data_IF_390614234453
#
_entry.id   IF_390614234453
#
_cell.length_a   1.000
_cell.length_b   1.000
_cell.length_c   1.000
_cell.angle_alpha   90.00
_cell.angle_beta   90.00
_cell.angle_gamma   90.00
#
_symmetry.space_group_name_H-M   'P 1'
#
loop_
_entity.id
_entity.type
_entity.pdbx_description
1 polymer ?
#
# COMPACT_ATOMS: atom_id res chain seq x y z
N UNK A 1 10.87 -30.31 60.18
CA UNK A 1 11.11 -30.37 58.80
C UNK A 1 9.92 -30.41 57.94
N UNK A 2 8.87 -29.54 57.57
CA UNK A 2 8.02 -29.45 56.73
C UNK A 2 7.63 -28.11 55.68
N UNK A 3 8.12 -28.13 54.54
CA UNK A 3 8.35 -27.63 53.45
C UNK A 3 7.16 -27.53 52.50
N UNK A 4 6.33 -26.31 52.56
CA UNK A 4 5.30 -26.21 51.63
C UNK A 4 5.49 -25.96 50.19
N UNK A 5 5.44 -26.41 49.21
CA UNK A 5 5.98 -26.03 48.22
C UNK A 5 5.11 -25.01 47.33
N UNK A 6 5.13 -24.02 47.22
CA UNK A 6 5.17 -22.62 46.42
C UNK A 6 4.48 -23.21 45.39
N UNK A 7 3.38 -23.30 44.44
CA UNK A 7 2.91 -23.75 43.34
C UNK A 7 2.92 -21.98 42.96
N UNK A 8 3.30 -22.07 41.46
CA UNK A 8 3.98 -20.80 41.24
C UNK A 8 2.88 -20.99 39.70
N UNK A 9 1.91 -20.35 39.87
CA UNK A 9 0.99 -20.16 38.65
C UNK A 9 1.54 -19.24 37.70
N UNK A 10 2.56 -19.81 36.64
CA UNK A 10 2.85 -19.12 35.50
C UNK A 10 1.27 -19.64 34.72
N UNK A 11 1.10 -18.01 34.70
CA UNK A 11 0.06 -17.93 33.68
C UNK A 11 0.62 -17.41 32.51
N UNK A 12 0.98 -18.19 31.67
CA UNK A 12 1.19 -18.01 30.32
C UNK A 12 0.20 -17.20 30.01
N UNK A 13 0.42 -15.89 29.39
CA UNK A 13 0.17 -14.98 28.42
C UNK A 13 -0.11 -15.72 26.88
N UNK A 14 -0.85 -16.58 26.88
CA UNK A 14 -1.14 -17.02 25.37
C UNK A 14 -1.73 -15.67 24.38
N UNK A 15 -1.06 -14.67 23.99
CA UNK A 15 -1.66 -14.33 23.28
C UNK A 15 -1.73 -15.17 21.99
N UNK A 16 -2.91 -15.40 21.89
CA UNK A 16 -3.82 -16.51 20.79
C UNK A 16 -3.56 -15.22 19.58
N UNK A 17 -2.81 -15.33 18.83
CA UNK A 17 -2.59 -14.66 17.77
C UNK A 17 -4.02 -15.05 16.76
N UNK A 18 -4.91 -13.67 17.23
CA UNK A 18 -6.41 -13.58 16.57
C UNK A 18 -6.10 -13.52 14.95
N UNK A 19 -6.55 -15.23 14.19
CA UNK A 19 -5.81 -14.72 12.98
C UNK A 19 -6.96 -13.89 12.34
N UNK A 20 -6.34 -12.83 11.60
CA UNK A 20 -7.37 -12.29 11.03
C UNK A 20 -7.93 -12.50 9.69
N UNK A 21 -9.37 -12.36 9.49
CA UNK A 21 -10.37 -12.68 8.26
C UNK A 21 -10.16 -11.81 7.27
N UNK A 22 -10.06 -12.42 6.31
CA UNK A 22 -9.91 -11.45 5.10
C UNK A 22 -11.28 -11.06 4.66
N UNK A 23 -11.97 -9.67 4.50
CA UNK A 23 -12.62 -9.34 3.79
C UNK A 23 -13.24 -9.69 2.65
N UNK A 24 -14.84 -10.45 2.74
CA UNK A 24 -15.64 -10.87 1.66
C UNK A 24 -15.30 -10.08 0.25
N UNK A 25 -15.08 -8.07 0.50
CA UNK A 25 -14.42 -7.72 -0.35
C UNK A 25 -13.22 -7.61 -1.66
N UNK A 26 -12.55 -8.28 -0.82
CA UNK A 26 -11.02 -8.33 -1.03
C UNK A 26 -10.38 -9.81 -2.17
N UNK A 27 -9.16 -9.66 -2.38
CA UNK A 27 -8.44 -11.14 -2.89
C UNK A 27 -7.07 -10.92 -3.00
N UNK A 28 -6.87 -11.79 -2.65
CA UNK A 28 -5.16 -12.05 -1.89
C UNK A 28 -4.34 -13.33 -3.14
N UNK A 29 -5.06 -13.20 -4.44
CA UNK A 29 -4.17 -13.73 -5.32
C UNK A 29 -3.06 -13.62 -5.93
N UNK A 30 -2.73 -12.67 -6.49
CA UNK A 30 -1.43 -12.49 -7.43
C UNK A 30 -0.76 -11.45 -6.82
N UNK A 31 -1.60 -10.13 -6.72
CA UNK A 31 -0.86 -8.98 -6.30
C UNK A 31 -0.70 -9.15 -4.41
N UNK A 32 -1.06 -9.64 -4.01
CA UNK A 32 -0.84 -9.82 -2.56
C UNK A 32 0.51 -10.46 -2.54
N UNK A 33 1.00 -11.75 -3.28
CA UNK A 33 2.35 -12.46 -3.12
C UNK A 33 3.38 -11.66 -3.46
N UNK A 34 2.93 -11.04 -4.45
CA UNK A 34 3.94 -10.34 -5.31
C UNK A 34 4.04 -8.69 -5.02
N UNK A 35 3.01 -8.16 -3.62
CA UNK A 35 3.26 -7.37 -2.80
C UNK A 35 4.41 -7.96 -1.42
N UNK A 36 4.25 -8.82 -0.45
CA UNK A 36 4.77 -9.57 0.34
C UNK A 36 6.17 -9.37 -0.28
N UNK A 37 6.76 -9.11 -1.29
CA UNK A 37 8.35 -8.88 -1.55
C UNK A 37 8.79 -7.46 -1.47
N UNK A 38 8.13 -6.85 -2.19
CA UNK A 38 8.14 -5.55 -2.41
C UNK A 38 8.16 -4.66 -0.68
N UNK A 39 7.09 -5.11 0.17
CA UNK A 39 6.57 -5.10 1.52
C UNK A 39 7.82 -4.91 2.10
N UNK A 40 8.57 -6.08 2.39
CA UNK A 40 10.10 -6.70 2.83
C UNK A 40 11.12 -5.59 2.44
N UNK A 41 11.23 -5.13 1.49
CA UNK A 41 12.32 -4.32 0.74
C UNK A 41 12.10 -2.82 1.27
N UNK A 42 10.73 -2.54 1.73
CA UNK A 42 10.47 -1.39 1.79
C UNK A 42 9.93 -0.91 3.39
N UNK A 43 10.63 -2.23 4.32
CA UNK A 43 10.54 -2.68 5.87
C UNK A 43 9.45 -2.62 6.38
N UNK A 44 8.49 -2.65 5.31
CA UNK A 44 6.73 -2.93 5.54
C UNK A 44 6.24 -4.45 5.70
N UNK A 45 5.83 -4.43 7.11
CA UNK A 45 5.00 -5.65 7.16
C UNK A 45 3.71 -6.18 6.00
N UNK A 46 3.34 -6.79 5.78
CA UNK A 46 2.30 -7.21 4.72
C UNK A 46 1.03 -6.82 5.72
N UNK A 47 -0.11 -6.37 5.33
CA UNK A 47 -1.28 -5.85 6.04
C UNK A 47 -2.09 -7.30 6.89
N UNK A 48 -1.98 -8.25 6.80
CA UNK A 48 -2.39 -9.23 7.35
C UNK A 48 -1.98 -9.12 8.68
N UNK A 49 -0.59 -9.63 8.70
CA UNK A 49 0.42 -9.19 9.70
C UNK A 49 0.62 -7.65 10.54
N UNK A 50 0.22 -6.61 10.07
CA UNK A 50 -0.25 -5.41 10.71
C UNK A 50 0.06 -6.02 12.52
N UNK A 51 1.04 -4.89 12.99
CA UNK A 51 1.00 -5.09 14.57
C UNK A 51 -0.16 -3.91 14.88
N UNK A 52 -0.55 -2.88 13.99
CA UNK A 52 -1.37 -1.78 14.58
C UNK A 52 -2.74 -2.09 14.61
N UNK A 53 -3.54 -1.36 15.39
CA UNK A 53 -4.90 -1.70 16.31
C UNK A 53 -5.72 -1.17 14.49
N UNK A 54 -5.53 -0.29 13.76
CA UNK A 54 -6.18 -0.03 12.40
C UNK A 54 -4.51 0.62 11.20
N UNK A 55 -4.67 0.29 10.53
CA UNK A 55 -3.67 0.53 9.12
C UNK A 55 -4.53 0.54 8.43
N UNK A 56 -4.40 1.88 7.54
CA UNK A 56 -4.91 1.71 6.42
C UNK A 56 -3.50 2.04 5.15
N UNK A 57 -3.87 1.46 3.62
CA UNK A 57 -2.16 2.21 2.82
C UNK A 57 -3.11 2.20 1.39
N UNK A 58 -2.66 2.86 0.87
CA UNK A 58 -3.03 3.33 -0.53
C UNK A 58 -2.00 3.20 -1.45
N UNK A 59 -1.79 2.53 -2.47
CA UNK A 59 -0.71 2.55 -3.66
C UNK A 59 -0.96 2.89 -4.59
N UNK A 60 -0.35 3.65 -5.20
CA UNK A 60 -0.52 3.79 -7.12
C UNK A 60 0.40 4.00 -8.06
N UNK A 61 1.77 3.12 -7.03
CA UNK A 61 2.59 2.80 -8.28
C UNK A 61 3.79 2.71 -7.91
N UNK A 62 4.51 3.74 -7.69
CA UNK A 62 5.39 4.40 -7.44
C UNK A 62 5.17 5.01 -5.98
N UNK A 63 4.48 4.98 -5.34
CA UNK A 63 3.89 5.46 -3.88
C UNK A 63 3.18 4.76 -3.12
N UNK A 64 3.55 4.70 -1.68
CA UNK A 64 2.73 4.04 -0.66
C UNK A 64 2.09 5.77 0.12
N UNK A 65 0.77 5.44 0.62
CA UNK A 65 1.01 6.70 1.93
C UNK A 65 -0.12 5.84 2.48
N UNK A 66 0.33 5.81 3.60
CA UNK A 66 0.55 4.89 5.14
C UNK A 66 -0.22 5.69 6.04
N UNK A 67 -1.40 5.26 6.87
CA UNK A 67 -1.83 5.86 7.65
C UNK A 67 -1.92 4.87 8.86
N UNK A 68 -1.91 5.02 10.12
CA UNK A 68 -2.57 4.27 11.10
C UNK A 68 -2.38 4.54 12.60
N UNK A 69 -2.96 4.40 13.73
CA UNK A 69 -3.20 4.56 14.75
C UNK A 69 -2.29 3.97 15.63
N UNK A 70 -1.25 5.19 16.53
CA UNK A 70 -0.62 4.62 17.67
C UNK A 70 -0.65 5.53 18.73
N UNK A 71 -0.37 4.82 20.40
CA UNK A 71 -1.26 6.16 21.26
C UNK A 71 -2.34 6.71 21.43
N UNK A 72 -3.40 6.27 20.57
CA UNK A 72 -3.93 6.94 20.91
C UNK A 72 -4.11 8.31 19.48
N UNK A 73 -3.19 8.14 18.92
CA UNK A 73 -3.10 9.39 17.95
C UNK A 73 -2.87 8.36 16.13
N UNK A 74 -3.22 9.49 15.58
CA UNK A 74 -3.80 8.68 13.98
C UNK A 74 -2.51 9.72 12.74
N UNK A 75 -1.63 8.69 12.46
CA UNK A 75 0.11 9.15 12.27
C UNK A 75 -0.28 8.52 10.66
N UNK A 76 0.59 9.47 10.07
CA UNK A 76 0.91 9.11 8.42
C UNK A 76 2.02 9.49 7.84
N UNK A 77 2.60 8.65 6.62
CA UNK A 77 3.04 8.30 5.91
C UNK A 77 3.47 8.56 4.64
N UNK A 78 4.36 8.89 3.80
CA UNK A 78 4.72 8.57 2.16
C UNK A 78 5.55 7.98 2.02
N UNK A 79 5.63 6.98 1.65
CA UNK A 79 6.72 6.19 0.91
C UNK A 79 7.03 5.67 -0.57
N UNK A 80 7.86 6.94 -0.95
CA UNK A 80 8.15 7.36 -2.46
C UNK A 80 9.29 5.72 -3.10
N UNK A 81 9.16 5.08 -4.07
CA UNK A 81 9.96 4.20 -4.54
C UNK A 81 10.17 4.21 -5.92
N UNK A 82 11.54 3.42 -6.24
CA UNK A 82 11.61 3.11 -7.78
C UNK A 82 12.89 2.03 -7.81
N UNK A 83 12.93 1.37 -9.12
CA UNK A 83 13.10 0.33 -8.93
C UNK A 83 14.36 0.34 -10.49
N UNK A 84 15.98 0.23 -10.01
CA UNK A 84 16.92 0.40 -10.89
C UNK A 84 16.61 -0.39 -12.54
N UNK A 85 16.39 0.33 -13.43
CA UNK A 85 16.48 -0.89 -15.00
C UNK A 85 17.68 -0.57 -15.23
N UNK A 86 18.27 -2.08 -15.71
CA UNK A 86 19.17 -3.02 -15.94
C UNK A 86 18.66 -3.44 -17.31
N UNK A 87 19.17 -2.89 -18.28
CA UNK A 87 18.87 -4.08 -19.49
C UNK A 87 19.94 -4.94 -19.46
N UNK A 88 19.16 -6.44 -19.31
CA UNK A 88 19.82 -7.44 -19.41
C UNK A 88 19.66 -7.67 -20.87
N UNK A 89 20.62 -8.63 -21.69
CA UNK A 89 21.01 -9.37 -23.18
C UNK A 89 19.62 -10.06 -23.73
N UNK A 90 18.65 -10.85 -22.01
CA UNK A 90 17.79 -12.00 -21.84
C UNK A 90 17.13 -12.08 -21.15
N UNK A 91 16.93 -10.77 -20.13
CA UNK A 91 15.55 -10.91 -19.28
C UNK A 91 14.78 -10.30 -18.85
N UNK A 92 14.06 -10.27 -18.48
CA UNK A 92 12.56 -9.70 -18.28
C UNK A 92 12.46 -9.43 -16.89
N UNK A 93 13.55 -10.13 -15.80
CA UNK A 93 13.62 -9.68 -14.29
C UNK A 93 13.71 -8.39 -14.06
N UNK A 94 12.95 -7.59 -12.98
CA UNK A 94 12.87 -6.27 -12.50
C UNK A 94 14.44 -6.73 -11.47
N UNK A 95 15.79 -7.05 -11.88
CA UNK A 95 16.59 -7.61 -10.85
C UNK A 95 17.40 -5.78 -10.18
N UNK A 96 17.02 -5.16 -10.85
CA UNK A 96 17.29 -3.59 -10.23
C UNK A 96 17.63 -3.19 -8.89
N UNK A 97 18.33 -2.59 -8.02
CA UNK A 97 18.09 -2.36 -7.05
C UNK A 97 16.86 -1.26 -6.54
N UNK A 98 16.53 -1.36 -4.99
CA UNK A 98 15.43 -0.11 -5.12
C UNK A 98 16.18 1.28 -4.26
N UNK A 99 15.26 1.84 -4.62
CA UNK A 99 15.56 3.28 -3.79
C UNK A 99 14.55 3.58 -3.37
N UNK A 100 14.14 3.99 -2.05
CA UNK A 100 12.67 4.30 -1.61
C UNK A 100 13.69 5.43 -0.57
N UNK A 101 12.29 6.34 -0.30
CA UNK A 101 12.22 7.11 1.18
C UNK A 101 10.97 7.31 1.70
N UNK A 102 11.30 7.40 2.94
CA UNK A 102 9.66 7.72 4.01
C UNK A 102 9.55 9.02 4.28
N UNK A 103 8.61 9.87 4.02
CA UNK A 103 8.53 11.43 4.58
C UNK A 103 6.78 11.01 5.86
N UNK A 104 7.40 11.74 6.98
CA UNK A 104 6.02 11.79 7.34
C UNK A 104 5.49 13.06 7.40
N UNK A 105 4.25 12.84 6.98
CA UNK A 105 2.89 14.19 6.50
C UNK A 105 2.75 14.66 7.89
N UNK A 106 2.48 16.03 7.99
CA UNK A 106 2.00 16.77 8.80
C UNK A 106 0.38 16.37 9.04
N UNK A 107 -0.17 16.74 10.41
CA UNK A 107 -1.27 16.18 10.95
C UNK A 107 -2.65 16.86 10.31
N UNK A 108 -2.56 18.15 9.72
CA UNK A 108 -2.82 18.75 8.42
C UNK A 108 -3.32 17.77 7.16
N UNK A 109 -2.35 17.26 6.96
CA UNK A 109 -2.25 16.61 5.69
C UNK A 109 -2.66 14.64 5.98
N UNK A 110 -2.17 14.20 7.26
CA UNK A 110 -2.87 13.14 7.75
C UNK A 110 -4.44 13.70 8.18
N UNK A 111 -4.88 14.78 8.34
CA UNK A 111 -6.87 14.65 8.47
C UNK A 111 -7.29 15.12 7.19
N UNK A 112 -6.76 15.31 6.03
CA UNK A 112 -7.13 15.82 5.10
C UNK A 112 -7.41 14.37 4.43
N UNK A 113 -5.84 13.26 4.55
CA UNK A 113 -6.03 11.79 3.66
C UNK A 113 -7.31 11.40 5.09
N UNK A 114 -7.45 11.17 5.79
CA UNK A 114 -8.54 10.43 6.58
C UNK A 114 -9.96 10.98 6.40
N UNK A 115 -9.92 12.50 5.79
CA UNK A 115 -10.94 12.86 5.63
C UNK A 115 -11.74 12.23 4.71
N UNK A 116 -11.13 12.22 2.70
CA UNK A 116 -11.00 11.70 1.85
C UNK A 116 -11.34 10.31 2.31
N UNK A 117 -10.42 9.64 2.81
CA UNK A 117 -10.87 7.97 2.93
C UNK A 117 -12.47 7.72 3.38
N UNK A 118 -12.48 8.60 4.58
CA UNK A 118 -13.90 8.58 5.27
C UNK A 118 -15.76 9.50 3.94
N UNK A 119 -15.20 9.79 3.26
CA UNK A 119 -15.90 11.06 2.46
C UNK A 119 -16.08 9.96 0.99
N UNK A 120 -15.36 8.98 0.54
CA UNK A 120 -15.45 7.98 -0.43
C UNK A 120 -15.51 6.83 0.24
N UNK A 121 -15.83 6.30 1.19
CA UNK A 121 -15.58 5.38 1.89
C UNK A 121 -15.41 4.08 0.69
N UNK A 122 -13.93 4.43 0.93
CA UNK A 122 -13.24 3.76 -0.12
C UNK A 122 -13.16 1.99 -0.07
N UNK A 123 -13.03 1.88 1.21
CA UNK A 123 -12.95 0.38 1.68
C UNK A 123 -14.27 -0.40 1.64
N UNK A 124 -15.10 0.08 1.19
CA UNK A 124 -16.40 -0.73 0.82
C UNK A 124 -16.68 -0.93 -1.11
N UNK A 125 -15.70 -0.25 -1.65
CA UNK A 125 -15.42 -0.79 -3.17
C UNK A 125 -14.98 -1.98 -3.28
N UNK A 126 -15.93 -2.98 -3.71
CA UNK A 126 -15.12 -4.02 -3.75
C UNK A 126 -13.47 -4.61 -4.68
N UNK A 127 -12.81 -5.34 -4.82
CA UNK A 127 -11.87 -5.33 -5.82
C UNK A 127 -11.91 -5.56 -7.07
N UNK A 128 -11.23 -4.52 -8.32
CA UNK A 128 -11.77 -5.12 -9.27
C UNK A 128 -12.47 -6.21 -10.02
N UNK A 129 -12.07 -7.65 -9.81
CA UNK A 129 -12.35 -8.84 -10.58
C UNK A 129 -13.83 -9.13 -9.81
N UNK A 130 -14.40 -8.26 -8.78
CA UNK A 130 -15.51 -8.13 -8.29
C UNK A 130 -16.95 -7.42 -8.92
N UNK A 131 -16.22 -6.04 -9.39
CA UNK A 131 -17.16 -5.25 -10.16
C UNK A 131 -17.07 -5.86 -12.00
N UNK A 132 -18.22 -5.80 -12.16
CA UNK A 132 -19.01 -6.23 -13.54
C UNK A 132 -18.34 -5.53 -14.34
N UNK A 133 -17.76 -5.80 -15.55
CA UNK A 133 -17.53 -5.16 -16.64
C UNK A 133 -16.00 -4.17 -16.39
N UNK A 134 -15.38 -4.92 -15.07
CA UNK A 134 -13.78 -4.51 -15.10
C UNK A 134 -12.99 -5.50 -15.64
N UNK A 135 -12.09 -5.20 -16.49
CA UNK A 135 -11.14 -6.05 -17.07
C UNK A 135 -9.54 -5.59 -17.00
N UNK A 136 -9.05 -6.66 -16.85
CA UNK A 136 -7.29 -6.06 -16.62
C UNK A 136 -6.71 -6.13 -18.21
N UNK A 137 -6.38 -4.23 -18.26
CA UNK A 137 -5.18 -4.46 -19.01
C UNK A 137 -4.03 -4.87 -19.21
N UNK A 138 -3.40 -4.66 -20.51
CA UNK A 138 -1.72 -4.98 -20.72
C UNK A 138 -0.98 -3.57 -20.33
N UNK A 139 -1.38 -2.69 -19.99
CA UNK A 139 -0.69 -0.71 -19.80
C UNK A 139 -1.47 -0.15 -19.00
N UNK A 140 -0.64 0.15 -17.88
CA UNK A 140 -1.76 1.28 -16.79
C UNK A 140 -1.15 1.20 -15.72
N UNK A 141 -1.82 1.67 -14.72
CA UNK A 141 -1.74 1.73 -12.86
C UNK A 141 -2.51 0.81 -12.41
N UNK A 142 -1.43 -0.16 -11.81
CA UNK A 142 -2.94 -0.65 -10.46
C UNK A 142 -2.64 0.07 -9.41
N UNK A 143 -3.64 0.09 -8.82
CA UNK A 143 -3.85 0.94 -7.48
C UNK A 143 -4.41 -0.11 -6.60
N UNK A 144 -4.17 -0.06 -5.54
CA UNK A 144 -4.23 -0.97 -4.38
C UNK A 144 -5.07 -0.12 -3.03
N UNK A 145 -5.66 -0.46 -2.65
CA UNK A 145 -5.97 0.11 -1.04
C UNK A 145 -6.26 -0.91 -0.31
N UNK A 146 -5.41 -1.26 0.79
CA UNK A 146 -5.63 -2.10 1.82
C UNK A 146 -5.58 -1.33 3.27
N UNK A 147 -6.69 -2.42 3.98
CA UNK A 147 -7.12 -1.78 5.62
C UNK A 147 -6.46 -3.42 6.53
N UNK A 148 -6.22 -2.98 7.74
CA UNK A 148 -6.14 -3.75 8.96
C UNK A 148 -6.85 -3.40 9.68
N UNK A 149 -7.45 -4.20 10.37
CA UNK A 149 -8.24 -3.82 12.00
C UNK A 149 -7.96 -5.16 12.92
N UNK A 150 -8.55 -5.06 14.30
CA UNK A 150 -7.95 -6.27 15.05
C UNK A 150 -8.37 -7.58 14.42
N UNK A 151 -9.64 -7.91 14.29
CA UNK A 151 -10.22 -9.12 13.29
C UNK A 151 -10.31 -9.16 12.12
N UNK A 152 -10.01 -8.67 11.27
CA UNK A 152 -10.15 -8.74 10.03
C UNK A 152 -9.34 -7.91 9.20
N UNK A 153 -8.78 -7.45 7.72
CA UNK A 153 -7.93 -7.23 6.86
C UNK A 153 -8.28 -7.06 5.75
N UNK A 154 -7.99 -6.23 4.69
CA UNK A 154 -8.53 -6.09 3.30
C UNK A 154 -7.47 -5.94 2.52
N UNK A 155 -7.90 -6.14 1.21
CA UNK A 155 -6.67 -6.04 -0.26
C UNK A 155 -7.11 -6.25 -1.53
N UNK A 156 -7.36 -4.97 -1.63
CA UNK A 156 -8.36 -4.74 -3.62
C UNK A 156 -7.23 -3.98 -4.38
N UNK A 157 -7.09 -4.46 -5.16
CA UNK A 157 -6.31 -4.08 -6.40
C UNK A 157 -7.76 -3.70 -7.80
N UNK A 158 -7.15 -2.74 -8.62
CA UNK A 158 -7.73 -2.23 -9.17
C UNK A 158 -6.81 -1.49 -10.47
N UNK A 159 -6.77 -2.26 -11.77
CA UNK A 159 -6.55 -2.04 -12.85
C UNK A 159 -6.91 -0.43 -13.22
N UNK A 160 -6.08 0.26 -14.21
CA UNK A 160 -6.74 1.67 -14.58
C UNK A 160 -8.04 2.02 -14.68
N UNK A 161 -8.10 2.91 -13.65
CA UNK A 161 -10.35 3.33 -14.07
C UNK A 161 -10.42 3.83 -15.23
N UNK A 162 -9.63 4.95 -15.18
CA UNK A 162 -9.87 5.69 -17.10
C UNK A 162 -9.93 5.16 -18.13
N UNK A 163 -9.37 3.27 -18.01
CA UNK A 163 -10.21 2.77 -18.98
C UNK A 163 -11.34 2.15 -19.20
N UNK A 164 -12.47 2.57 -18.12
CA UNK A 164 -13.58 2.00 -17.90
C UNK A 164 -14.58 3.32 -17.99
N UNK A 165 -14.66 4.35 -18.50
CA UNK A 165 -14.90 5.80 -18.13
C UNK A 165 -16.74 5.08 -17.44
N UNK A 166 -17.49 4.61 -18.69
CA UNK A 166 -18.72 3.68 -18.55
C UNK A 166 -19.02 3.38 -16.85
N UNK A 167 -18.05 2.58 -16.20
CA UNK A 167 -18.39 1.75 -14.89
C UNK A 167 -18.60 3.17 -13.63
N UNK A 168 -18.93 3.16 -12.86
CA UNK A 168 -19.58 4.43 -11.75
C UNK A 168 -18.34 4.14 -10.60
N UNK A 169 -17.82 2.90 -10.12
CA UNK A 169 -17.23 2.44 -9.54
C UNK A 169 -15.23 2.90 -9.84
N UNK A 170 -15.51 2.93 -11.36
CA UNK A 170 -14.23 3.29 -12.29
C UNK A 170 -14.05 5.35 -11.75
N UNK A 171 -14.88 4.97 -12.07
CA UNK A 171 -14.93 6.84 -11.89
C UNK A 171 -14.94 7.36 -11.03
N UNK A 172 -15.83 6.64 -9.84
CA UNK A 172 -15.62 7.00 -7.95
C UNK A 172 -13.90 6.65 -7.97
N UNK A 173 -13.26 5.64 -8.02
CA UNK A 173 -11.72 5.24 -7.69
C UNK A 173 -11.21 6.23 -8.49
N UNK A 174 -11.52 6.45 -9.66
CA UNK A 174 -10.63 8.10 -10.31
C UNK A 174 -10.50 9.18 -9.90
N UNK A 175 -11.86 9.89 -8.37
CA UNK A 175 -11.85 10.96 -8.30
C UNK A 175 -10.97 11.11 -6.79
N UNK A 176 -11.04 9.23 -6.29
CA UNK A 176 -10.14 8.97 -5.06
C UNK A 176 -9.03 9.27 -5.38
N UNK A 177 -8.52 8.62 -6.37
CA UNK A 177 -6.95 9.18 -6.42
C UNK A 177 -6.55 10.43 -7.08
N UNK A 178 -7.38 11.24 -7.91
CA UNK A 178 -7.05 12.43 -8.21
C UNK A 178 -6.87 13.25 -6.83
N UNK A 179 -8.03 13.27 -6.01
CA UNK A 179 -8.18 13.90 -4.25
C UNK A 179 -6.65 13.95 -3.59
N UNK A 180 -6.55 12.23 -3.61
CA UNK A 180 -5.33 12.16 -3.12
C UNK A 180 -3.76 12.99 -3.66
N UNK A 181 -4.07 12.99 -5.31
CA UNK A 181 -2.76 13.15 -6.11
C UNK A 181 -3.10 14.92 -5.57
N UNK A 182 -3.69 15.82 -5.39
CA UNK A 182 -4.21 16.86 -5.63
C UNK A 182 -3.39 17.64 -3.94
N UNK A 183 -2.73 16.34 -2.86
CA UNK A 183 -2.34 16.68 -2.07
C UNK A 183 -0.97 17.32 -2.40
N UNK A 184 -0.72 18.71 -1.81
CA UNK A 184 0.83 19.71 -2.30
C UNK A 184 1.87 19.00 -1.38
N UNK A 185 1.66 18.92 -0.15
CA UNK A 185 2.91 18.32 0.75
C UNK A 185 3.63 16.37 -0.08
N UNK A 186 2.47 15.91 -0.36
CA UNK A 186 2.81 14.81 -1.30
C UNK A 186 3.47 15.02 -2.99
N UNK A 187 3.10 15.80 -3.64
CA UNK A 187 3.64 16.31 -5.20
C UNK A 187 4.71 16.79 -4.47
N UNK A 188 5.22 17.94 -3.46
CA UNK A 188 6.51 18.34 -3.30
C UNK A 188 7.57 17.36 -2.73
N UNK A 189 7.28 16.41 -2.08
CA UNK A 189 7.79 14.99 -1.69
C UNK A 189 8.14 14.18 -2.33
N UNK A 190 7.39 14.28 -3.90
CA UNK A 190 7.71 13.36 -4.67
C UNK A 190 8.72 14.24 -5.38
N UNK A 191 8.47 15.46 -5.76
CA UNK A 191 9.52 15.91 -6.40
C UNK A 191 11.33 16.29 -6.00
N UNK A 192 11.06 16.23 -4.65
CA UNK A 192 12.23 16.20 -3.85
C UNK A 192 12.80 14.86 -4.03
N UNK A 193 12.22 13.29 -3.70
CA UNK A 193 12.28 12.43 -4.31
C UNK A 193 13.06 11.91 -5.39
N UNK A 194 12.30 12.54 -6.44
CA UNK A 194 12.94 12.48 -7.55
C UNK A 194 14.19 13.43 -8.18
N UNK A 195 14.49 14.40 -7.23
CA UNK A 195 15.68 15.15 -7.22
C UNK A 195 16.91 14.44 -6.73
N UNK A 196 16.70 13.48 -5.93
CA UNK A 196 17.85 13.23 -4.76
C UNK A 196 18.20 11.30 -5.52
N UNK A 197 16.95 11.09 -6.42
CA UNK A 197 17.30 9.67 -6.58
C UNK A 197 18.75 9.37 -7.88
N UNK A 198 19.14 7.70 -7.53
CA UNK A 198 20.53 8.13 -8.05
C UNK A 198 20.51 6.94 -9.20
N UNK A 199 19.35 6.62 -9.91
CA UNK A 199 19.46 6.10 -11.30
C UNK A 199 19.44 6.54 -12.20
N UNK A 200 20.01 6.48 -13.45
CA UNK A 200 19.77 7.14 -15.10
C UNK A 200 18.53 6.69 -15.49
N UNK A 201 18.29 5.01 -15.47
CA UNK A 201 16.86 4.56 -15.81
C UNK A 201 16.74 3.60 -14.55
N UNK A 202 15.30 3.79 -14.62
CA UNK A 202 14.45 3.26 -13.19
C UNK A 202 13.10 3.14 -14.19
N UNK A 203 12.34 1.52 -13.94
CA UNK A 203 10.79 1.47 -13.62
C UNK A 203 10.22 2.84 -12.61
N UNK A 204 9.26 3.77 -12.96
CA UNK A 204 8.22 4.27 -11.98
C UNK A 204 6.96 3.31 -12.31
N UNK A 205 6.41 2.92 -11.23
CA UNK A 205 5.40 2.06 -10.93
C UNK A 205 5.81 0.48 -10.61
N UNK A 206 4.46 0.00 -10.02
CA UNK A 206 4.43 -1.37 -9.84
C UNK A 206 4.31 -2.07 -11.09
N UNK A 207 5.26 -3.26 -11.44
CA UNK A 207 4.11 -3.60 -12.80
C UNK A 207 4.19 -2.99 -14.57
N UNK A 208 5.23 -1.77 -13.99
CA UNK A 208 5.43 -0.95 -15.14
C UNK A 208 6.20 -2.06 -15.73
N UNK A 209 6.53 -1.69 -17.60
CA UNK A 209 6.80 -2.41 -18.46
C UNK A 209 7.57 -0.97 -18.93
N UNK A 210 7.40 0.04 -18.71
CA UNK A 210 7.73 1.01 -19.28
C UNK A 210 9.10 1.45 -18.30
N UNK A 211 10.21 2.26 -18.74
CA UNK A 211 11.48 3.32 -17.96
C UNK A 211 11.75 4.03 -18.15
N UNK A 212 12.26 5.28 -17.44
CA UNK A 212 12.13 6.30 -17.55
C UNK A 212 13.48 6.16 -17.52
N UNK A 213 14.48 6.99 -18.55
CA UNK A 213 15.78 7.88 -18.96
C UNK A 213 15.73 8.87 -18.47
N UNK A 214 16.75 9.29 -17.52
CA UNK A 214 17.28 10.69 -16.99
C UNK A 214 18.23 11.27 -18.30
N UNK A 215 17.92 11.90 -19.31
CA UNK A 215 18.84 12.45 -19.82
C UNK A 215 19.43 14.02 -19.14
N UNK A 216 20.96 13.92 -18.71
CA UNK A 216 21.80 15.06 -18.19
C UNK A 216 21.57 16.14 -19.13
#
# INVERSE_FOLDING_TARGET
>A
MRSLPFLLLLLTNLTIAQERTLTVESDTTFWFNWRAELNRELDLQTIDNSTEEYEFRFWDGYKVIRLWESEDELKSEVIFFLREFKKRKNSYNHEGRLYYNSQQLSEKTTKTINNIIQDFNILDLPTDNKIKGWTKGLDGVTYIVESSAPSSFSFKSYWTPTSFPELKEARFLQYFVEQINSIEQISKGFEEFMAKQPFKSYYAGIGSSAYVIKIK
#
